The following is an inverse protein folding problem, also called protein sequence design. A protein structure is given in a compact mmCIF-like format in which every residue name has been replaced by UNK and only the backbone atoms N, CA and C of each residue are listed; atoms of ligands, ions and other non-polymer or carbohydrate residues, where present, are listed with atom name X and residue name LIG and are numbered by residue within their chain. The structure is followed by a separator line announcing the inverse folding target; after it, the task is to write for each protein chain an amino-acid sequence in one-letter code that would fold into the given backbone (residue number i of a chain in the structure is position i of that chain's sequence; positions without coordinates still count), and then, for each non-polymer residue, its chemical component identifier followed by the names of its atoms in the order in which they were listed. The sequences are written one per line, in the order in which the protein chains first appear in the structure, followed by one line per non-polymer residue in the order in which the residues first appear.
data_IF_561461383912
#
_entry.id   IF_561461383912
#
_cell.length_a   1.000
_cell.length_b   1.000
_cell.length_c   1.000
_cell.angle_alpha   90.00
_cell.angle_beta   90.00
_cell.angle_gamma   90.00
#
_symmetry.space_group_name_H-M   'P 1'
#
loop_
_entity.id
_entity.type
_entity.pdbx_description
1 polymer ?
#
# COMPACT_ATOMS: atom_id res chain seq x y z
N UNK A 1 -35.11 16.46 5.86
CA UNK A 1 -33.95 17.34 4.87
C UNK A 1 -32.99 17.07 4.95
N UNK A 2 -32.08 15.97 4.85
CA UNK A 2 -30.58 15.85 4.83
C UNK A 2 -29.81 16.87 3.97
N UNK A 3 -29.40 17.64 4.21
CA UNK A 3 -28.59 18.07 3.67
C UNK A 3 -26.92 17.20 2.86
N UNK A 4 -26.80 16.66 1.55
CA UNK A 4 -26.13 16.17 0.89
C UNK A 4 -25.00 17.14 1.27
N UNK A 5 -23.86 17.20 1.86
CA UNK A 5 -22.57 18.13 0.98
C UNK A 5 -21.30 16.91 0.76
N UNK A 6 -21.73 17.29 -0.58
CA UNK A 6 -20.58 16.73 -1.79
C UNK A 6 -19.60 17.77 -1.62
N UNK A 7 -18.40 17.79 -1.21
CA UNK A 7 -17.13 17.99 -1.15
C UNK A 7 -16.32 17.54 -2.41
N UNK A 8 -16.08 18.14 -3.16
CA UNK A 8 -14.97 17.41 -4.32
C UNK A 8 -13.87 18.18 -3.81
N UNK A 9 -12.82 17.36 -3.43
CA UNK A 9 -11.31 17.61 -3.60
C UNK A 9 -10.67 17.56 -4.91
N UNK A 10 -10.39 18.61 -5.65
CA UNK A 10 -9.91 18.21 -6.71
C UNK A 10 -8.27 18.00 -6.69
N UNK A 11 -7.57 17.13 -7.33
CA UNK A 11 -6.41 16.41 -8.06
C UNK A 11 -5.62 17.05 -8.34
N UNK A 12 -4.95 17.69 -7.36
CA UNK A 12 -3.49 18.11 -7.56
C UNK A 12 -2.47 17.28 -8.21
N UNK A 13 -2.51 16.77 -9.65
CA UNK A 13 -1.56 16.70 -10.59
C UNK A 13 -0.21 17.45 -10.27
N UNK A 14 0.25 16.87 -9.98
CA UNK A 14 2.36 18.02 -9.94
C UNK A 14 2.50 16.50 -11.21
N UNK A 15 2.44 17.51 -12.45
CA UNK A 15 3.16 16.61 -13.50
C UNK A 15 3.93 17.62 -14.22
N UNK A 16 5.35 16.83 -13.14
CA UNK A 16 6.62 17.36 -13.96
C UNK A 16 7.47 16.62 -15.29
N UNK A 17 6.84 17.58 -15.94
CA UNK A 17 7.44 16.74 -17.33
C UNK A 17 7.98 17.93 -18.36
N UNK A 18 9.19 18.60 -18.26
CA UNK A 18 9.66 18.94 -19.46
C UNK A 18 10.59 18.53 -20.76
N UNK A 19 9.96 19.21 -22.20
CA UNK A 19 10.25 19.07 -22.87
C UNK A 19 10.06 17.73 -23.80
N UNK A 20 9.15 17.82 -24.92
CA UNK A 20 9.14 18.45 -26.37
C UNK A 20 8.76 18.15 -27.07
N UNK A 21 7.93 19.62 -28.06
CA UNK A 21 7.37 19.75 -28.86
C UNK A 21 6.05 18.82 -29.68
N UNK A 22 4.75 19.30 -29.48
CA UNK A 22 3.86 19.71 -30.42
C UNK A 22 2.90 19.55 -30.03
N UNK A 23 1.88 21.08 -29.51
CA UNK A 23 0.73 21.11 -29.14
C UNK A 23 -0.16 20.61 -29.77
N UNK A 24 -0.68 19.68 -28.59
CA UNK A 24 -2.42 18.84 -28.71
C UNK A 24 -2.99 19.75 -27.99
N UNK A 25 -3.84 21.30 -28.11
CA UNK A 25 -4.29 21.65 -27.47
C UNK A 25 -5.23 20.80 -26.77
N UNK A 26 -5.62 20.20 -25.31
CA UNK A 26 -6.89 19.50 -24.82
C UNK A 26 -7.48 20.84 -24.29
N UNK A 27 -8.29 21.06 -25.17
CA UNK A 27 -9.51 22.31 -24.63
C UNK A 27 -10.61 21.25 -23.24
N UNK A 28 -9.88 22.30 -21.96
CA UNK A 28 -10.67 21.98 -21.11
C UNK A 28 -12.29 22.30 -21.61
N UNK A 29 -13.68 22.03 -21.57
CA UNK A 29 -14.95 22.23 -21.39
C UNK A 29 -14.66 22.41 -19.72
N UNK A 30 -14.51 24.03 -19.80
CA UNK A 30 -14.95 24.42 -18.12
C UNK A 30 -16.08 24.11 -17.81
N UNK A 31 -16.62 23.82 -16.82
CA UNK A 31 -17.50 23.81 -16.29
C UNK A 31 -17.48 24.56 -14.96
N UNK A 32 -17.65 25.57 -14.88
CA UNK A 32 -17.56 26.03 -13.73
C UNK A 32 -18.28 25.88 -12.31
N UNK A 33 -17.59 24.69 -11.73
CA UNK A 33 -18.09 24.84 -10.12
C UNK A 33 -16.62 25.24 -9.21
N UNK A 34 -17.28 26.29 -8.90
CA UNK A 34 -16.31 27.15 -8.13
C UNK A 34 -15.85 26.37 -6.92
N UNK A 35 -14.48 26.79 -6.85
CA UNK A 35 -13.29 26.03 -5.87
C UNK A 35 -14.27 26.48 -4.54
N UNK A 36 -14.53 24.89 -3.75
CA UNK A 36 -14.92 25.39 -2.81
C UNK A 36 -14.18 26.20 -1.66
N UNK A 37 -14.67 27.43 -1.29
CA UNK A 37 -13.73 28.50 -0.67
C UNK A 37 -13.59 27.90 0.52
N UNK A 38 -11.96 28.82 1.23
CA UNK A 38 -11.94 28.05 2.65
C UNK A 38 -12.77 28.22 3.67
N UNK A 39 -13.20 27.22 4.47
CA UNK A 39 -14.39 27.36 5.18
C UNK A 39 -14.16 28.38 6.45
N UNK A 40 -15.13 28.97 6.84
CA UNK A 40 -15.38 30.48 8.26
C UNK A 40 -15.04 29.65 9.20
N UNK A 41 -15.43 28.58 9.38
CA UNK A 41 -15.22 28.03 10.70
C UNK A 41 -13.78 27.44 10.93
N UNK A 42 -13.59 26.63 11.76
CA UNK A 42 -12.52 25.81 12.31
C UNK A 42 -12.86 24.23 12.12
N UNK A 43 -12.44 23.59 11.17
CA UNK A 43 -12.58 22.10 10.88
C UNK A 43 -11.04 21.49 11.34
N UNK A 44 -11.41 20.15 11.52
CA UNK A 44 -10.48 19.13 11.28
C UNK A 44 -10.95 17.64 10.58
N UNK A 45 -10.22 17.60 9.76
CA UNK A 45 -10.26 16.51 9.07
C UNK A 45 -9.30 15.14 9.85
N UNK A 46 -10.36 14.13 10.35
CA UNK A 46 -10.09 12.93 10.60
C UNK A 46 -9.36 12.13 10.01
N UNK A 47 -8.11 11.43 9.83
CA UNK A 47 -7.59 10.75 9.15
C UNK A 47 -7.12 9.20 9.72
N UNK A 48 -7.93 7.81 9.23
CA UNK A 48 -6.82 6.98 9.97
C UNK A 48 -6.85 5.67 8.52
N UNK A 49 -5.17 5.06 8.40
CA UNK A 49 -5.58 3.69 8.10
C UNK A 49 -4.01 3.18 7.60
N UNK A 50 -3.91 3.77 6.42
CA UNK A 50 -2.65 2.90 5.69
C UNK A 50 -1.47 3.33 6.40
N UNK A 51 -0.45 2.45 6.58
CA UNK A 51 0.70 2.71 6.56
C UNK A 51 2.00 3.52 5.82
N UNK A 52 1.51 2.65 4.54
CA UNK A 52 2.09 3.48 3.35
C UNK A 52 1.98 5.19 3.06
N UNK A 53 0.72 5.14 3.02
CA UNK A 53 0.54 6.55 2.68
C UNK A 53 0.60 7.36 3.46
N UNK A 54 0.68 7.00 5.45
CA UNK A 54 0.88 8.04 6.60
C UNK A 54 2.22 8.90 6.32
N UNK A 55 3.03 8.73 5.78
CA UNK A 55 4.21 9.24 5.77
C UNK A 55 4.25 10.74 5.10
N UNK A 56 2.83 10.27 3.63
CA UNK A 56 2.71 11.79 2.98
C UNK A 56 1.61 12.79 3.07
N UNK A 57 0.77 11.82 4.14
CA UNK A 57 0.16 12.93 4.75
C UNK A 57 0.26 13.85 5.74
N UNK A 58 1.40 13.30 6.61
CA UNK A 58 2.55 13.84 7.36
C UNK A 58 2.72 14.59 6.97
N UNK A 59 3.14 14.74 5.69
CA UNK A 59 4.16 15.95 5.32
C UNK A 59 3.63 16.76 4.89
N UNK A 60 1.88 16.88 4.18
CA UNK A 60 0.98 17.67 3.84
C UNK A 60 0.39 18.25 5.43
N UNK A 61 0.48 17.73 6.47
CA UNK A 61 -0.25 18.61 7.61
C UNK A 61 0.32 19.71 7.52
N UNK A 62 1.67 20.40 7.45
CA UNK A 62 1.86 21.82 7.39
C UNK A 62 1.84 22.65 6.37
N UNK A 63 1.65 22.33 5.17
CA UNK A 63 1.39 23.09 4.11
C UNK A 63 0.46 23.43 3.60
N UNK A 64 -0.85 22.36 4.47
CA UNK A 64 -2.34 22.42 4.40
C UNK A 64 -2.90 23.46 5.49
N UNK A 65 -2.13 23.27 6.56
CA UNK A 65 -2.19 24.57 7.89
C UNK A 65 -2.30 25.90 7.29
N UNK A 66 -0.83 25.76 6.79
CA UNK A 66 -0.32 27.12 6.14
C UNK A 66 -1.48 27.78 4.66
N UNK A 67 -1.82 26.83 4.17
CA UNK A 67 -3.05 27.87 2.73
C UNK A 67 -4.30 27.73 3.30
N UNK A 68 -4.32 27.19 5.07
CA UNK A 68 -5.70 27.25 5.29
C UNK A 68 -5.51 27.32 6.58
N UNK A 69 -5.62 27.90 7.41
CA UNK A 69 -5.20 28.48 8.74
C UNK A 69 -6.62 27.40 9.57
N UNK A 70 -7.57 27.50 9.04
CA UNK A 70 -8.47 27.38 10.01
C UNK A 70 -9.16 25.79 9.75
N UNK A 71 -7.94 24.99 8.80
CA UNK A 71 -8.14 23.53 8.45
C UNK A 71 -7.25 22.54 9.41
N UNK A 72 -7.48 21.92 10.08
CA UNK A 72 -6.58 20.67 10.93
C UNK A 72 -6.80 19.35 10.20
N UNK A 73 -5.37 18.89 9.60
CA UNK A 73 -5.75 17.01 9.09
C UNK A 73 -4.84 16.65 10.22
N UNK A 74 -5.44 15.32 10.88
CA UNK A 74 -4.91 14.52 12.32
C UNK A 74 -5.02 13.17 11.19
N UNK A 75 -3.82 12.77 10.46
CA UNK A 75 -3.64 11.31 10.07
C UNK A 75 -2.77 10.63 11.02
N UNK A 76 -3.44 9.51 11.00
CA UNK A 76 -3.13 8.13 12.00
C UNK A 76 -2.70 7.14 10.72
N UNK A 77 -1.72 6.06 11.42
CA UNK A 77 -1.63 4.74 10.89
C UNK A 77 -2.52 3.70 11.52
N UNK A 78 -2.30 2.55 11.21
CA UNK A 78 -3.15 1.47 11.81
C UNK A 78 -3.44 0.36 11.12
N UNK A 79 -3.17 0.37 9.90
CA UNK A 79 -3.55 -0.51 8.75
C UNK A 79 -4.58 -0.31 7.48
N UNK A 80 -4.61 -0.72 6.53
CA UNK A 80 -5.75 -0.32 5.25
C UNK A 80 -6.89 -0.64 5.82
N UNK A 81 -6.78 -1.88 6.12
CA UNK A 81 -8.36 -2.60 6.91
C UNK A 81 -9.01 -1.84 7.80
N UNK A 82 -8.06 -0.98 9.10
CA UNK A 82 -8.17 -0.20 9.86
C UNK A 82 -9.00 0.75 9.52
N UNK A 83 -8.36 1.71 8.50
CA UNK A 83 -8.73 2.24 7.45
C UNK A 83 -10.04 2.96 7.26
N UNK A 84 -10.23 1.41 6.18
CA UNK A 84 -11.46 0.91 5.65
C UNK A 84 -12.51 0.56 6.79
N UNK A 85 -12.38 0.16 7.40
CA UNK A 85 -13.29 -0.33 8.88
C UNK A 85 -13.96 1.21 9.42
N UNK A 86 -12.78 2.24 9.54
CA UNK A 86 -13.74 3.63 10.28
C UNK A 86 -14.25 4.01 9.14
N UNK A 87 -13.65 4.01 8.11
CA UNK A 87 -14.54 5.25 6.82
C UNK A 87 -15.85 4.64 6.93
N UNK A 88 -15.82 3.18 6.67
CA UNK A 88 -17.41 2.54 6.49
C UNK A 88 -18.50 2.63 7.76
N UNK A 89 -17.98 2.94 9.25
CA UNK A 89 -18.35 3.19 9.93
C UNK A 89 -18.52 4.69 10.35
N UNK A 90 -17.90 5.59 9.92
CA UNK A 90 -18.16 7.30 9.77
C UNK A 90 -17.26 7.95 10.81
N UNK A 91 -16.06 6.86 11.60
CA UNK A 91 -15.64 6.96 12.93
C UNK A 91 -14.39 8.08 12.28
N UNK A 92 -13.78 8.18 11.13
CA UNK A 92 -13.16 9.31 11.09
C UNK A 92 -13.78 9.91 9.45
N UNK A 93 -13.37 10.94 9.19
CA UNK A 93 -13.55 12.13 7.52
C UNK A 93 -13.29 11.03 6.66
N UNK A 94 -11.53 10.66 6.55
CA UNK A 94 -11.00 9.85 5.76
C UNK A 94 -10.31 8.93 6.16
N UNK A 95 -10.81 7.35 5.48
CA UNK A 95 -9.77 6.05 5.76
C UNK A 95 -8.70 5.53 4.45
N UNK A 96 -7.59 5.81 5.19
CA UNK A 96 -6.49 6.07 4.04
C UNK A 96 -6.09 4.61 3.98
N UNK A 97 -6.55 3.86 2.55
CA UNK A 97 -6.29 2.49 1.76
C UNK A 97 -5.64 2.23 0.94
N UNK A 98 -4.29 1.26 0.56
CA UNK A 98 -3.80 0.83 -0.67
C UNK A 98 -4.39 -0.38 -1.54
N UNK A 99 -5.72 -0.62 -1.00
CA UNK A 99 -6.75 -1.95 -0.86
C UNK A 99 -8.29 -0.86 -1.72
N UNK A 100 -8.62 -1.49 -2.70
CA UNK A 100 -10.18 -0.68 -3.52
C UNK A 100 -11.15 -1.63 -2.05
N UNK A 101 -11.86 -0.55 -2.17
CA UNK A 101 -13.49 -1.53 -1.57
C UNK A 101 -13.71 -2.63 -2.49
N UNK A 102 -13.69 -3.92 -2.01
CA UNK A 102 -14.76 -5.19 -2.45
C UNK A 102 -15.95 -4.75 -3.32
N UNK A 103 -16.27 -4.71 -4.10
CA UNK A 103 -17.91 -4.62 -4.89
C UNK A 103 -18.74 -4.11 -3.79
N UNK A 104 -18.58 -5.77 -3.05
CA UNK A 104 -19.64 -6.01 -1.27
C UNK A 104 -19.62 -4.74 -0.97
N UNK A 105 -18.72 -4.33 -0.31
CA UNK A 105 -18.67 -3.31 0.75
C UNK A 105 -19.14 -2.31 -0.03
N UNK A 106 -18.80 -1.75 -1.15
CA UNK A 106 -18.73 -0.53 -2.04
C UNK A 106 -20.45 -0.43 -1.94
N UNK A 107 -21.36 -1.67 -2.50
CA UNK A 107 -22.33 -1.88 -2.31
C UNK A 107 -23.43 -1.27 -1.11
N UNK A 108 -22.64 -1.85 -0.61
CA UNK A 108 -23.36 -2.22 1.04
C UNK A 108 -23.09 -0.16 1.55
N UNK A 109 -21.97 0.22 0.87
CA UNK A 109 -22.23 1.71 1.17
C UNK A 109 -21.70 2.94 0.15
N UNK A 110 -22.95 3.06 -0.43
CA UNK A 110 -23.09 3.65 -1.05
C UNK A 110 -22.65 5.28 -1.20
N UNK A 111 -22.45 5.69 0.02
CA UNK A 111 -22.33 7.04 0.28
C UNK A 111 -20.46 6.96 0.69
N UNK A 112 -19.78 6.21 0.83
CA UNK A 112 -18.34 6.06 0.81
C UNK A 112 -17.79 5.54 -1.03
N UNK A 113 -16.78 6.72 -1.21
CA UNK A 113 -16.12 6.47 -2.25
C UNK A 113 -14.70 6.37 -1.98
N UNK A 114 -14.47 5.75 -2.55
CA UNK A 114 -12.61 5.19 -3.40
C UNK A 114 -12.28 6.30 -3.94
N UNK A 115 -11.45 7.00 -3.36
CA UNK A 115 -10.94 8.23 -4.46
C UNK A 115 -9.00 7.93 -4.16
N UNK A 116 -8.54 7.82 -5.63
CA UNK A 116 -7.14 7.72 -5.79
C UNK A 116 -6.60 8.78 -5.39
N UNK A 117 -5.77 9.01 -4.45
CA UNK A 117 -4.83 10.22 -4.01
C UNK A 117 -3.49 10.68 -4.33
N UNK A 118 -2.87 9.42 -4.82
CA UNK A 118 -1.46 9.29 -4.90
C UNK A 118 -1.11 7.79 -5.31
N UNK A 119 -0.09 7.79 -6.49
CA UNK A 119 0.61 6.43 -7.02
C UNK A 119 2.08 5.93 -5.94
N UNK A 120 0.95 5.03 -5.29
CA UNK A 120 2.67 4.37 -4.45
C UNK A 120 3.26 3.24 -5.13
N UNK A 121 4.25 2.60 -4.91
CA UNK A 121 4.49 1.30 -5.01
C UNK A 121 5.63 0.51 -3.76
N UNK A 122 5.19 -0.75 -4.24
CA UNK A 122 5.90 -1.48 -2.85
C UNK A 122 7.03 -2.34 -3.69
N UNK A 123 7.81 -3.05 -2.53
CA UNK A 123 9.18 -3.48 -2.74
C UNK A 123 9.14 -4.72 -1.98
N UNK A 124 10.37 -5.64 -2.55
CA UNK A 124 10.73 -6.77 -1.71
C UNK A 124 11.68 -6.53 -1.18
N UNK A 125 12.00 -6.90 0.18
CA UNK A 125 13.39 -6.41 0.86
C UNK A 125 13.89 -7.55 1.23
N UNK A 126 15.23 -7.60 1.38
CA UNK A 126 15.43 -9.03 2.31
C UNK A 126 16.54 -8.72 2.85
N UNK A 127 17.53 -9.54 3.36
CA UNK A 127 18.16 -9.66 4.36
C UNK A 127 19.54 -10.24 4.33
N UNK A 128 20.35 -10.36 3.53
CA UNK A 128 21.33 -11.23 2.80
C UNK A 128 22.73 -10.79 2.85
N UNK A 129 23.55 -10.21 3.85
CA UNK A 129 24.32 -9.69 4.30
C UNK A 129 25.48 -10.21 2.85
N UNK A 130 26.30 -9.67 1.96
CA UNK A 130 26.74 -9.62 1.13
C UNK A 130 26.43 -9.82 -0.48
N UNK A 131 25.32 -9.86 -0.67
CA UNK A 131 24.28 -10.09 -1.62
C UNK A 131 23.45 -8.77 -1.66
N UNK A 132 23.92 -8.25 -3.02
CA UNK A 132 23.14 -7.28 -3.57
C UNK A 132 22.00 -6.95 -5.50
N UNK A 133 21.21 -6.67 -5.57
CA UNK A 133 20.65 -7.04 -6.78
C UNK A 133 19.89 -8.18 -6.90
N UNK A 134 20.04 -9.13 -6.08
CA UNK A 134 18.92 -10.02 -6.26
C UNK A 134 17.56 -9.65 -7.18
N UNK A 135 17.69 -10.66 -8.14
CA UNK A 135 16.36 -10.69 -8.76
C UNK A 135 15.09 -11.75 -8.14
N UNK A 136 14.21 -11.33 -7.83
CA UNK A 136 13.14 -12.66 -7.63
C UNK A 136 11.58 -12.29 -8.37
N UNK A 137 11.22 -13.67 -8.84
CA UNK A 137 9.76 -13.23 -9.71
C UNK A 137 8.17 -13.87 -8.78
N UNK A 138 7.52 -13.45 -9.11
CA UNK A 138 6.40 -14.12 -8.06
C UNK A 138 6.23 -15.23 -8.16
N UNK A 139 6.30 -16.15 -9.05
CA UNK A 139 6.68 -17.58 -9.14
C UNK A 139 7.80 -17.96 -7.58
N UNK A 140 8.98 -17.80 -7.66
CA UNK A 140 9.40 -17.79 -6.84
C UNK A 140 9.40 -16.99 -5.25
N UNK A 141 8.47 -15.70 -5.42
CA UNK A 141 8.11 -15.64 -4.03
C UNK A 141 7.07 -16.38 -3.88
N UNK A 142 5.97 -16.46 -4.53
CA UNK A 142 4.80 -17.72 -4.06
C UNK A 142 5.30 -18.78 -3.17
N UNK A 143 6.66 -19.66 -4.43
CA UNK A 143 6.98 -20.71 -3.99
C UNK A 143 7.87 -20.78 -2.11
N UNK A 144 8.43 -19.20 -2.17
CA UNK A 144 8.82 -18.56 -0.67
C UNK A 144 8.06 -18.68 0.36
N UNK A 145 6.44 -17.59 0.22
CA UNK A 145 5.92 -18.03 0.86
C UNK A 145 4.56 -18.85 1.43
N UNK A 146 5.12 -20.29 0.73
CA UNK A 146 4.80 -21.67 0.73
C UNK A 146 5.60 -22.35 1.56
N UNK A 147 6.85 -22.45 1.54
CA UNK A 147 7.74 -22.63 2.10
C UNK A 147 8.27 -23.69 1.06
N UNK A 148 7.66 -23.89 0.08
CA UNK A 148 8.38 -25.09 -1.00
C UNK A 148 9.89 -24.11 -1.20
N UNK A 149 10.36 -23.27 -1.25
CA UNK A 149 11.70 -22.75 -1.10
C UNK A 149 12.23 -22.04 0.28
N UNK A 150 12.85 -22.70 0.84
CA UNK A 150 13.46 -23.01 2.34
C UNK A 150 14.89 -22.66 2.22
N UNK A 151 15.61 -22.12 1.10
CA UNK A 151 16.76 -21.58 1.63
C UNK A 151 17.14 -20.64 0.16
N UNK A 152 18.32 -19.50 0.24
CA UNK A 152 17.79 -18.83 -0.50
C UNK A 152 19.32 -18.75 -1.85
N UNK A 153 19.85 -20.26 -1.67
CA UNK A 153 20.22 -20.67 -2.86
C UNK A 153 19.76 -21.96 -3.66
N UNK A 154 18.39 -21.99 -3.06
CA UNK A 154 17.82 -22.76 -4.10
C UNK A 154 17.77 -22.74 -5.60
N UNK A 155 17.77 -23.62 -6.53
CA UNK A 155 17.88 -23.41 -8.21
C UNK A 155 17.26 -22.40 -8.79
N UNK A 156 15.56 -22.53 -8.24
CA UNK A 156 14.53 -21.25 -8.89
C UNK A 156 15.30 -20.06 -8.82
N UNK A 157 15.90 -19.48 -7.49
CA UNK A 157 16.55 -18.49 -7.15
C UNK A 157 17.57 -18.20 -8.04
N UNK A 158 18.52 -19.46 -7.93
CA UNK A 158 20.20 -19.39 -9.10
C UNK A 158 19.59 -18.76 -10.36
N UNK A 159 18.67 -19.62 -10.78
CA UNK A 159 18.49 -19.38 -12.43
C UNK A 159 18.25 -17.75 -12.49
N UNK A 160 17.67 -16.74 -11.71
CA UNK A 160 17.41 -15.63 -12.00
C UNK A 160 18.68 -14.61 -11.93
N UNK A 161 19.65 -15.28 -11.14
CA UNK A 161 20.64 -14.22 -10.44
C UNK A 161 21.94 -15.38 -11.15
N UNK A 162 21.99 -15.24 -12.16
CA UNK A 162 23.44 -15.75 -13.35
C UNK A 162 24.59 -14.92 -12.44
N UNK A 163 25.56 -15.23 -11.77
CA UNK A 163 27.21 -14.97 -11.34
C UNK A 163 26.98 -14.34 -9.94
N UNK A 164 25.51 -14.75 -9.11
CA UNK A 164 25.35 -14.04 -7.58
C UNK A 164 26.12 -15.37 -7.15
N UNK A 165 26.73 -15.40 -5.93
CA UNK A 165 27.31 -16.09 -5.06
C UNK A 165 25.86 -16.29 -4.12
N UNK A 166 24.99 -17.30 -4.06
CA UNK A 166 23.69 -17.24 -3.04
C UNK A 166 24.10 -18.73 -1.68
N UNK A 167 23.32 -17.56 -0.56
CA UNK A 167 23.99 -18.16 0.63
C UNK A 167 22.78 -19.46 0.98
N UNK A 168 23.60 -20.57 1.55
CA UNK A 168 22.41 -21.76 2.35
C UNK A 168 21.84 -21.05 3.30
N UNK A 169 21.48 -19.88 3.49
CA UNK A 169 20.88 -19.22 4.15
C UNK A 169 19.34 -19.68 4.54
N UNK A 170 18.47 -19.96 5.57
CA UNK A 170 17.50 -19.94 5.81
C UNK A 170 16.85 -19.22 5.35
N UNK A 171 15.31 -19.29 4.46
CA UNK A 171 14.98 -18.22 4.16
C UNK A 171 13.53 -17.74 5.17
N UNK A 172 13.42 -16.53 5.90
CA UNK A 172 12.30 -16.22 6.20
C UNK A 172 11.13 -15.41 5.72
N UNK A 173 10.41 -15.66 5.78
CA UNK A 173 8.97 -15.17 4.94
C UNK A 173 8.44 -14.41 6.55
N UNK A 174 8.23 -13.19 6.63
CA UNK A 174 8.06 -12.30 6.80
C UNK A 174 6.94 -11.41 6.62
N UNK A 175 5.85 -11.36 6.95
CA UNK A 175 4.26 -11.02 6.75
C UNK A 175 3.37 -9.92 8.02
N UNK A 176 2.82 -9.05 7.37
CA UNK A 176 2.14 -8.50 8.14
C UNK A 176 0.93 -8.95 8.67
N UNK A 177 0.39 -9.14 9.99
CA UNK A 177 -0.48 -9.80 10.88
C UNK A 177 -1.68 -9.17 10.84
N UNK A 178 -1.53 -7.62 10.96
CA UNK A 178 -3.40 -7.13 11.02
C UNK A 178 -3.69 -6.67 9.24
N UNK A 179 -4.47 -6.31 8.88
CA UNK A 179 -5.48 -6.06 7.27
C UNK A 179 -4.46 -4.98 7.06
N UNK A 180 -3.93 -5.12 6.20
CA UNK A 180 -3.02 -4.77 5.34
C UNK A 180 -2.80 -4.46 3.49
N UNK A 181 -2.84 -2.99 3.50
CA UNK A 181 -2.98 -2.78 1.67
C UNK A 181 -1.90 -3.44 1.01
N UNK A 182 -0.59 -3.26 1.75
CA UNK A 182 0.58 -3.82 1.69
C UNK A 182 0.99 -5.21 1.30
N UNK A 183 -0.14 -6.17 1.91
CA UNK A 183 -0.88 -7.37 1.93
C UNK A 183 -1.65 -7.93 0.39
N UNK A 184 -2.36 -7.30 0.69
CA UNK A 184 -3.37 -6.93 -0.77
C UNK A 184 -2.20 -6.59 -1.93
N UNK A 185 -1.88 -5.44 -2.25
CA UNK A 185 -0.86 -5.46 -3.24
C UNK A 185 0.27 -6.51 -3.14
N UNK A 186 0.68 -7.26 -2.62
CA UNK A 186 1.98 -8.11 -2.58
C UNK A 186 0.94 -10.08 -3.06
N UNK A 187 -0.23 -10.01 -2.53
CA UNK A 187 -1.07 -10.77 -2.75
C UNK A 187 -1.12 -11.20 -3.90
N UNK A 188 -1.77 -10.35 -4.58
CA UNK A 188 -2.35 -9.77 -6.10
C UNK A 188 -1.34 -9.86 -6.93
N UNK A 189 -0.38 -9.30 -6.87
CA UNK A 189 1.03 -9.72 -7.26
C UNK A 189 1.62 -11.21 -7.82
N UNK A 190 1.31 -11.97 -6.26
CA UNK A 190 1.78 -13.52 -6.94
C UNK A 190 0.30 -14.41 -7.48
N UNK A 191 -0.43 -13.85 -6.69
CA UNK A 191 -2.23 -14.51 -7.53
C UNK A 191 -2.17 -14.30 -9.07
N UNK A 192 -1.30 -12.77 -9.75
CA UNK A 192 -1.28 -12.47 -11.10
C UNK A 192 -0.14 -12.99 -11.55
N UNK A 193 0.80 -13.84 -10.95
CA UNK A 193 2.13 -14.77 -11.35
C UNK A 193 2.55 -15.95 -11.16
N UNK A 194 1.30 -16.61 -9.97
CA UNK A 194 2.01 -18.03 -10.24
C UNK A 194 0.50 -18.45 -10.07
N UNK A 195 0.29 -19.49 -10.80
CA UNK A 195 -1.36 -20.28 -10.84
C UNK A 195 -1.69 -20.79 -9.38
N UNK A 196 -0.54 -21.56 -9.01
CA UNK A 196 -0.80 -22.16 -7.58
C UNK A 196 -1.03 -21.11 -6.31
N UNK A 197 -0.27 -19.92 -6.40
CA UNK A 197 -0.51 -19.26 -5.02
C UNK A 197 -2.43 -18.65 -5.52
N UNK A 198 -3.09 -18.36 -6.52
CA UNK A 198 -4.26 -17.81 -6.99
C UNK A 198 -4.79 -18.33 -6.93
N UNK A 199 -4.47 -19.92 -7.04
CA UNK A 199 -5.69 -21.42 -6.42
C UNK A 199 -5.93 -21.49 -4.87
N UNK A 200 -4.46 -20.80 -4.04
CA UNK A 200 -4.86 -20.93 -2.81
C UNK A 200 -3.46 -20.33 -2.24
N UNK A 201 -3.46 -19.29 -1.17
CA UNK A 201 -4.90 -18.80 -0.90
C UNK A 201 -5.26 -17.33 -1.59
N UNK A 202 -5.02 -16.81 -3.10
CA UNK A 202 -5.44 -16.08 -3.85
C UNK A 202 -4.78 -14.55 -2.92
N UNK A 203 -5.82 -13.99 -2.77
CA UNK A 203 -4.94 -12.08 -2.30
C UNK A 203 -6.64 -11.82 -1.66
N UNK A 204 -5.67 -10.69 -0.92
CA UNK A 204 -6.59 -10.06 0.05
C UNK A 204 -6.34 -9.16 1.48
N UNK A 205 -6.22 -8.39 1.84
CA UNK A 205 -5.89 -7.81 2.84
C UNK A 205 -5.50 -8.36 3.79
N UNK A 206 -6.29 -9.61 4.11
CA UNK A 206 -5.93 -10.26 5.13
C UNK A 206 -6.09 -11.43 4.39
N UNK A 207 -4.95 -12.96 4.82
CA UNK A 207 -5.33 -14.25 4.49
C UNK A 207 -5.05 -15.37 5.68
N UNK A 208 -5.74 -16.37 4.94
CA UNK A 208 -5.23 -17.67 5.52
C UNK A 208 -3.89 -17.92 4.92
N UNK A 209 -2.16 -17.26 5.34
CA UNK A 209 -1.06 -17.67 5.05
C UNK A 209 -0.75 -19.35 5.31
N UNK A 210 -0.45 -19.95 4.22
CA UNK A 210 -0.08 -21.11 4.27
C UNK A 210 1.32 -21.03 5.98
N UNK A 211 1.47 -22.18 6.38
CA UNK A 211 1.94 -22.55 7.79
C UNK A 211 3.78 -22.71 6.82
N UNK A 212 4.44 -21.58 7.13
CA UNK A 212 6.00 -21.82 7.13
C UNK A 212 6.81 -22.18 8.25
N UNK A 213 7.79 -22.87 8.11
CA UNK A 213 8.84 -23.21 9.28
C UNK A 213 9.76 -21.56 9.50
N UNK A 214 9.55 -21.36 10.60
CA UNK A 214 10.55 -19.83 10.94
C UNK A 214 10.34 -18.51 10.27
N UNK A 215 8.17 -18.76 9.83
CA UNK A 215 8.35 -17.46 9.36
C UNK A 215 7.61 -16.51 10.57
N UNK A 216 7.89 -15.51 10.26
CA UNK A 216 7.58 -14.09 10.91
C UNK A 216 6.31 -13.18 11.20
N UNK A 217 5.75 -12.81 11.81
CA UNK A 217 4.67 -11.83 11.79
C UNK A 217 4.64 -10.60 12.58
N UNK A 218 4.70 -9.25 11.74
CA UNK A 218 4.89 -8.15 12.37
C UNK A 218 3.71 -6.63 12.10
N UNK A 219 3.66 -6.10 12.41
CA UNK A 219 2.57 -4.70 12.60
C UNK A 219 3.33 -3.94 11.84
N UNK A 220 2.46 -2.81 10.95
CA UNK A 220 3.09 -1.88 10.26
C UNK A 220 4.50 -1.86 9.38
N UNK A 221 4.47 -1.15 7.89
CA UNK A 221 5.79 -0.67 7.45
C UNK A 221 7.02 -1.16 8.23
N UNK A 222 7.39 -0.02 9.14
CA UNK A 222 8.37 0.08 10.07
C UNK A 222 8.58 -1.35 10.60
N UNK A 223 7.46 -1.92 11.39
CA UNK A 223 7.66 -3.51 12.04
C UNK A 223 8.16 -4.44 10.91
N UNK A 224 7.92 -4.45 9.58
CA UNK A 224 8.36 -4.97 8.51
C UNK A 224 9.65 -5.19 8.49
N UNK A 225 10.46 -3.63 8.08
CA UNK A 225 11.58 -2.93 8.26
C UNK A 225 12.50 -3.38 9.03
N UNK A 226 11.72 -3.39 10.77
CA UNK A 226 12.83 -3.58 12.01
C UNK A 226 13.16 -4.96 12.12
N UNK A 227 11.86 -5.76 11.66
CA UNK A 227 12.08 -7.28 11.55
C UNK A 227 12.70 -7.62 10.31
N UNK A 228 12.81 -7.89 9.32
CA UNK A 228 14.07 -7.76 8.60
C UNK A 228 15.26 -7.69 8.38
N UNK A 229 15.48 -6.35 9.35
CA UNK A 229 16.96 -5.83 9.47
C UNK A 229 17.10 -6.93 10.52
N UNK A 230 16.41 -7.13 11.57
CA UNK A 230 16.74 -8.07 12.51
C UNK A 230 17.27 -9.88 12.27
N UNK A 231 16.55 -9.94 11.11
CA UNK A 231 16.49 -11.44 10.63
C UNK A 231 17.34 -11.69 9.88
N UNK A 232 18.47 -12.25 9.77
CA UNK A 232 19.13 -12.97 8.41
C UNK A 232 18.73 -14.04 7.82
N UNK A 233 18.75 -13.87 6.29
CA UNK A 233 17.09 -14.65 6.23
C UNK A 233 15.92 -14.23 6.07
N UNK A 234 15.97 -13.17 6.03
CA UNK A 234 14.64 -12.33 6.04
C UNK A 234 13.94 -12.01 4.72
N UNK A 235 13.02 -12.55 3.76
CA UNK A 235 12.25 -11.44 3.22
C UNK A 235 11.07 -10.97 3.17
N UNK A 236 10.76 -9.85 2.87
CA UNK A 236 9.38 -8.89 3.30
C UNK A 236 9.14 -8.44 2.24
N UNK A 237 7.86 -7.84 2.13
CA UNK A 237 7.42 -7.09 1.21
C UNK A 237 6.85 -5.83 1.93
N UNK A 238 7.42 -4.38 1.18
CA UNK A 238 7.00 -3.22 1.96
C UNK A 238 6.92 -2.27 1.08
N UNK A 239 6.46 -1.27 1.27
CA UNK A 239 5.75 -0.09 0.52
C UNK A 239 6.32 1.45 1.28
#
# INVERSE_FOLDING_TARGET
MTARRLAVVGVWAVAALTACGTAAQIASTGSGGGAAGNPASPVTITETGSTLLLPFLQELVAPLREAYSNITLQPSGGGSGKGMADALSGAVDLGGSDAYLSNTQAQANPDVLDLPVVVSAQAVNYNLPGVSDLRLSGDVLARIYRGDITSWNDPAIATLNSGVTLPSTHVVPVRRTEPSGDTFIFTQFLSNTSEAWRSSPGYGASLAWPPVSGEVGTRTNRGMVSTCAATPGCVAYVG
#
